data_IF_739783130704
#
_entry.id   IF_739783130704
#
_cell.length_a   1.000
_cell.length_b   1.000
_cell.length_c   1.000
_cell.angle_alpha   90.00
_cell.angle_beta   90.00
_cell.angle_gamma   90.00
#
_symmetry.space_group_name_H-M   'P 1'
#
loop_
_entity.id
_entity.type
_entity.pdbx_description
1 polymer ?
#
# COMPACT_ATOMS: atom_id res chain seq x y z
N UNK A 1 2.31 -0.01 -5.47
CA UNK A 1 3.31 -0.88 -4.98
C UNK A 1 4.70 -1.43 -5.50
N UNK A 2 4.39 -1.30 -6.93
CA UNK A 2 5.75 -1.48 -7.75
C UNK A 2 7.24 -0.66 -7.45
N UNK A 3 6.85 0.78 -6.93
CA UNK A 3 7.97 1.72 -6.61
C UNK A 3 9.01 1.35 -5.40
N UNK A 4 7.71 0.62 -4.10
CA UNK A 4 8.29 0.00 -3.02
C UNK A 4 8.94 -1.13 -2.82
N UNK A 5 8.57 -1.66 -4.14
CA UNK A 5 9.43 -3.08 -4.75
C UNK A 5 11.02 -2.96 -4.83
N UNK A 6 10.67 -1.89 -6.19
CA UNK A 6 11.93 -1.53 -6.63
C UNK A 6 12.94 -0.86 -5.58
N UNK A 7 11.99 -0.21 -4.32
CA UNK A 7 13.25 0.21 -3.50
C UNK A 7 14.34 -0.95 -2.67
N UNK A 8 12.92 -1.85 -2.09
CA UNK A 8 13.49 -3.01 -1.62
C UNK A 8 14.66 -3.70 -1.98
N UNK A 9 14.35 -3.81 -3.41
CA UNK A 9 15.38 -4.65 -4.62
C UNK A 9 16.76 -3.70 -4.58
N UNK A 10 16.62 -2.74 -4.89
CA UNK A 10 17.58 -1.35 -4.87
C UNK A 10 18.33 -1.13 -3.83
N UNK A 11 18.26 -1.08 -2.27
CA UNK A 11 18.21 -1.34 -1.38
C UNK A 11 18.75 -2.53 -0.57
N UNK A 12 18.59 -3.87 -1.14
CA UNK A 12 19.03 -4.86 -0.89
C UNK A 12 20.24 -5.09 -2.05
N UNK A 13 20.41 -4.37 -3.56
CA UNK A 13 21.30 -5.07 -4.26
C UNK A 13 22.99 -4.00 -3.77
N UNK A 14 22.26 -2.46 -3.57
CA UNK A 14 23.43 -1.47 -3.83
C UNK A 14 23.96 -1.03 -1.96
N UNK A 15 22.83 -1.53 -0.86
CA UNK A 15 23.35 -0.53 0.25
C UNK A 15 24.38 -1.44 0.60
N UNK A 16 25.32 -0.94 1.90
CA UNK A 16 26.64 -1.45 2.41
C UNK A 16 26.62 -0.78 3.52
N UNK A 17 27.09 -2.11 4.62
CA UNK A 17 27.55 -1.08 6.00
C UNK A 17 28.17 0.18 5.63
N UNK A 18 27.26 1.33 6.53
CA UNK A 18 27.49 2.73 6.36
C UNK A 18 27.34 3.28 5.72
N UNK A 19 26.93 2.79 4.47
CA UNK A 19 26.25 3.25 3.24
C UNK A 19 25.15 2.97 2.39
N UNK A 20 23.78 3.80 3.07
CA UNK A 20 22.55 3.23 2.55
C UNK A 20 21.93 4.27 1.72
N UNK A 21 22.30 4.04 0.68
CA UNK A 21 22.10 5.15 -0.77
C UNK A 21 20.83 4.78 -1.12
N UNK A 22 19.97 3.79 -1.13
CA UNK A 22 18.50 3.74 -1.64
C UNK A 22 17.98 3.51 -0.12
N UNK A 23 17.15 4.22 0.21
CA UNK A 23 16.52 4.24 1.81
C UNK A 23 15.24 5.17 1.80
N UNK A 24 13.90 5.06 1.18
CA UNK A 24 12.74 6.04 0.88
C UNK A 24 11.62 4.89 0.94
N UNK A 25 10.52 5.96 0.91
CA UNK A 25 9.42 5.37 1.64
C UNK A 25 8.23 5.92 0.34
N UNK A 26 7.66 4.76 0.19
CA UNK A 26 6.74 5.08 -1.02
C UNK A 26 5.17 5.44 -0.42
N UNK A 27 4.85 6.89 -0.79
CA UNK A 27 3.59 7.19 -0.20
C UNK A 27 2.01 6.97 -0.96
N UNK A 28 1.01 6.28 -0.81
CA UNK A 28 0.37 6.77 -1.96
C UNK A 28 -1.03 7.26 -1.78
N UNK A 29 -1.84 7.98 -2.03
CA UNK A 29 -3.84 8.69 -1.67
C UNK A 29 -4.34 7.63 -2.04
N UNK A 30 -5.50 7.05 -1.25
CA UNK A 30 -6.03 6.18 -2.65
C UNK A 30 -7.53 6.89 -1.34
N UNK A 31 -8.85 6.57 -2.30
CA UNK A 31 -9.93 6.26 -1.76
C UNK A 31 -11.06 5.08 -2.11
N UNK A 32 -11.86 5.32 -1.73
CA UNK A 32 -13.42 3.97 -1.74
C UNK A 32 -13.04 3.44 -3.47
N UNK A 33 -12.63 4.01 -4.59
CA UNK A 33 -13.46 4.28 -6.19
C UNK A 33 -11.79 2.82 -6.34
N UNK A 34 -10.53 3.63 -5.88
CA UNK A 34 -9.28 2.48 -6.17
C UNK A 34 -9.63 1.32 -5.06
N UNK A 35 -10.48 0.65 -3.92
CA UNK A 35 -10.52 -0.28 -3.61
C UNK A 35 -11.41 -1.26 -4.24
N UNK A 36 -12.13 -0.81 -4.85
CA UNK A 36 -13.36 -1.45 -5.19
C UNK A 36 -13.02 -1.87 -6.62
N UNK A 37 -11.85 -1.19 -7.21
CA UNK A 37 -10.90 -1.99 -8.75
C UNK A 37 -10.29 -3.37 -8.22
N UNK A 38 -10.92 -4.31 -8.63
CA UNK A 38 -9.84 -5.36 -8.86
C UNK A 38 -7.99 -5.75 -8.37
N UNK A 39 -8.03 -5.23 -9.43
CA UNK A 39 -6.29 -4.35 -9.38
C UNK A 39 -5.34 -4.29 -7.95
N UNK A 40 -6.40 -3.71 -7.60
CA UNK A 40 -6.05 -2.60 -5.88
C UNK A 40 -5.92 -3.95 -5.12
N UNK A 41 -7.35 -5.06 -5.30
CA UNK A 41 -6.85 -6.46 -4.05
C UNK A 41 -4.96 -7.37 -4.64
N UNK A 42 -5.03 -7.37 -6.16
CA UNK A 42 -4.07 -7.93 -6.25
C UNK A 42 -2.80 -7.38 -5.99
N UNK A 43 -2.33 -6.08 -6.15
CA UNK A 43 -1.75 -5.31 -5.38
C UNK A 43 -1.42 -5.35 -4.33
N UNK A 44 -2.37 -5.32 -3.74
CA UNK A 44 -2.87 -5.54 -1.76
C UNK A 44 -1.96 -6.88 -1.45
N UNK A 45 -2.63 -7.67 -2.44
CA UNK A 45 -2.37 -8.88 -2.02
C UNK A 45 -0.76 -9.75 -1.89
N UNK A 46 -0.34 -8.61 -3.42
CA UNK A 46 1.29 -9.20 -3.40
C UNK A 46 2.23 -8.16 -2.61
N UNK A 47 1.89 -7.08 -2.16
CA UNK A 47 2.25 -5.93 -1.21
C UNK A 47 2.60 -6.35 0.19
N UNK A 48 1.52 -7.64 0.94
CA UNK A 48 1.26 -8.21 1.43
C UNK A 48 2.56 -9.36 1.46
N UNK A 49 2.33 -10.56 0.93
CA UNK A 49 3.26 -11.50 0.27
C UNK A 49 4.66 -11.47 0.26
N UNK A 50 4.91 -10.24 -0.28
CA UNK A 50 6.19 -9.25 -0.19
C UNK A 50 6.75 -8.16 0.98
N UNK A 51 6.57 -8.17 1.68
CA UNK A 51 6.06 -7.42 3.29
C UNK A 51 7.20 -6.18 2.61
N UNK A 52 6.53 -5.51 2.13
CA UNK A 52 6.64 -4.18 1.20
C UNK A 52 6.44 -2.92 2.86
N UNK A 53 7.20 -2.90 3.45
CA UNK A 53 7.34 -2.34 4.84
C UNK A 53 7.53 -1.02 4.50
N UNK A 54 7.96 -0.38 3.59
CA UNK A 54 8.19 1.04 2.89
C UNK A 54 7.40 1.50 2.18
N UNK A 55 6.13 1.13 2.04
CA UNK A 55 4.74 1.13 1.14
C UNK A 55 4.24 1.93 2.40
N UNK A 56 3.31 3.00 2.82
CA UNK A 56 2.50 3.66 3.06
C UNK A 56 1.17 4.00 1.92
N UNK A 57 0.32 3.77 2.82
CA UNK A 57 -1.28 4.04 1.78
C UNK A 57 -1.59 4.77 2.84
N UNK A 58 -2.48 5.72 2.43
CA UNK A 58 -2.86 6.63 3.13
C UNK A 58 -4.91 6.51 2.64
N UNK A 59 -5.58 6.11 3.27
CA UNK A 59 -6.93 5.63 3.20
C UNK A 59 -7.89 6.97 2.88
N UNK A 60 -8.31 7.53 1.93
CA UNK A 60 -9.25 8.69 2.50
C UNK A 60 -11.23 8.17 2.34
N UNK A 61 -11.18 8.12 4.09
CA UNK A 61 -12.26 7.49 4.08
C UNK A 61 -13.71 8.48 4.17
N UNK A 62 -14.01 8.81 3.20
CA UNK A 62 -15.19 10.00 3.23
C UNK A 62 -16.57 9.44 2.89
N UNK A 63 -16.08 8.04 2.59
CA UNK A 63 -17.73 7.27 2.37
C UNK A 63 -18.52 7.73 1.03
N UNK A 64 -18.10 8.72 0.47
CA UNK A 64 -18.91 9.11 -0.96
C UNK A 64 -17.72 8.72 -2.17
N UNK A 65 -18.60 7.75 -2.94
CA UNK A 65 -18.28 8.12 -4.79
C UNK A 65 -19.10 8.88 -5.30
N UNK A 66 -18.84 8.75 -6.79
CA UNK A 66 -19.79 9.42 -7.76
C UNK A 66 -21.09 8.87 -7.77
N UNK A 67 -21.55 7.79 -7.49
CA UNK A 67 -22.87 7.19 -7.23
C UNK A 67 -23.67 7.38 -5.45
N UNK A 68 -22.78 8.73 -5.00
CA UNK A 68 -23.36 8.78 -3.78
C UNK A 68 -22.49 7.79 -2.50
N UNK A 69 -23.32 7.87 -1.62
CA UNK A 69 -22.96 7.32 -0.35
C UNK A 69 -22.15 6.12 -0.29
N UNK A 70 -20.97 5.93 -0.20
CA UNK A 70 -20.45 4.12 -0.26
C UNK A 70 -21.32 3.25 1.14
N UNK A 71 -22.28 2.64 0.52
CA UNK A 71 -22.84 1.69 1.58
C UNK A 71 -21.60 0.73 2.13
N UNK A 72 -21.93 0.08 3.67
CA UNK A 72 -21.10 -0.92 4.13
C UNK A 72 -20.76 -2.26 3.58
N UNK A 73 -22.22 -2.29 2.65
CA UNK A 73 -22.01 -3.98 1.99
C UNK A 73 -21.30 -3.84 0.54
N UNK A 74 -20.56 -3.02 0.06
CA UNK A 74 -19.45 -2.84 -0.37
C UNK A 74 -18.56 -2.93 0.10
N UNK A 75 -18.20 -4.81 0.32
CA UNK A 75 -17.33 -5.52 0.57
C UNK A 75 -15.59 -5.02 0.95
N UNK A 76 -15.65 -4.67 0.54
CA UNK A 76 -13.61 -4.27 0.25
C UNK A 76 -13.40 -2.91 0.56
N UNK A 77 -14.18 -1.72 1.07
CA UNK A 77 -13.29 -0.68 1.36
C UNK A 77 -13.00 -0.81 3.01
N UNK A 78 -13.97 -1.52 3.83
CA UNK A 78 -13.64 -1.31 5.59
C UNK A 78 -13.22 -2.40 5.99
N UNK A 79 -12.34 -3.49 5.45
CA UNK A 79 -11.24 -4.19 5.64
C UNK A 79 -10.05 -3.78 6.09
N UNK A 80 -9.37 -3.52 7.23
CA UNK A 80 -8.33 -3.34 7.20
C UNK A 80 -7.00 -3.80 6.25
N UNK A 81 -6.57 -2.83 5.15
CA UNK A 81 -5.39 -3.35 5.26
C UNK A 81 -4.12 -2.73 5.74
N UNK A 82 -3.99 -3.67 6.90
CA UNK A 82 -3.03 -2.85 8.14
C UNK A 82 -1.84 -3.83 7.48
N UNK A 83 -1.06 -3.19 6.90
CA UNK A 83 0.61 -3.62 6.70
C UNK A 83 0.55 -4.22 7.98
N UNK A 84 1.34 -5.95 8.25
CA UNK A 84 1.51 -5.56 9.30
C UNK A 84 2.65 -4.46 10.03
N UNK A 85 2.61 -4.08 11.30
CA UNK A 85 3.72 -3.43 11.49
C UNK A 85 4.84 -3.56 11.89
N UNK A 86 5.49 -3.47 10.94
CA UNK A 86 7.17 -3.45 11.22
C UNK A 86 7.57 -3.91 12.51
N UNK A 87 8.05 -4.66 12.77
CA UNK A 87 8.41 -5.05 14.54
C UNK A 87 9.52 -4.12 14.69
N UNK A 88 9.26 -3.31 15.81
CA UNK A 88 10.35 -2.75 16.28
C UNK A 88 11.93 -4.03 16.90
#
# INVERSE_FOLDING_TARGET
>A
VGMALAEKLLAREFNRPGHAIVDHHTYVFHGDGCLMEGISQEAISLAGVWQLDKLVALYDDNGISIDGAVRAGSATTRRRVSAPAAGA
#
